data_IF_050041697082
#
_entry.id   IF_050041697082
#
_cell.length_a   1.000
_cell.length_b   1.000
_cell.length_c   1.000
_cell.angle_alpha   90.00
_cell.angle_beta   90.00
_cell.angle_gamma   90.00
#
_symmetry.space_group_name_H-M   'P 1'
#
loop_
_entity.id
_entity.type
_entity.pdbx_description
1 polymer ?
#
# COMPACT_ATOMS: atom_id res chain seq x y z
N UNK A 1 -14.83 -7.57 -2.87
CA UNK A 1 -15.33 -7.35 -4.21
C UNK A 1 -15.98 -5.80 -4.31
N UNK A 2 -15.10 -4.79 -4.86
CA UNK A 2 -15.09 -3.72 -5.18
C UNK A 2 -16.43 -3.12 -5.33
N UNK A 3 -16.99 -1.45 -4.81
CA UNK A 3 -17.92 -1.24 -5.14
C UNK A 3 -17.97 -0.20 -6.79
N UNK A 4 -18.88 -0.61 -7.18
CA UNK A 4 -18.69 0.37 -8.59
C UNK A 4 -18.44 1.77 -8.26
N UNK A 5 -18.06 2.46 -9.92
CA UNK A 5 -17.78 3.69 -9.66
C UNK A 5 -18.93 4.60 -9.11
N UNK A 6 -19.98 4.39 -9.40
CA UNK A 6 -21.59 4.88 -9.24
C UNK A 6 -21.82 4.72 -7.73
N UNK A 7 -21.16 3.71 -6.83
CA UNK A 7 -21.75 3.79 -5.69
C UNK A 7 -20.42 4.41 -5.02
N UNK A 8 -19.40 4.51 -5.44
CA UNK A 8 -18.34 5.68 -4.84
C UNK A 8 -18.32 6.90 -4.85
N UNK A 9 -19.38 7.17 -6.12
CA UNK A 9 -19.65 8.59 -6.46
C UNK A 9 -20.94 9.08 -5.48
N UNK A 10 -21.80 8.12 -5.10
CA UNK A 10 -22.69 8.13 -4.16
C UNK A 10 -22.27 8.26 -3.41
N UNK A 11 -21.76 7.86 -2.47
CA UNK A 11 -20.73 7.80 -0.98
C UNK A 11 -20.35 9.17 -0.38
N UNK A 12 -19.42 9.55 -1.75
CA UNK A 12 -18.50 11.08 -1.81
C UNK A 12 -19.72 11.59 -1.39
N UNK A 13 -20.44 11.84 -2.05
CA UNK A 13 -21.71 12.89 -2.15
C UNK A 13 -22.55 13.26 -0.54
N UNK A 14 -22.69 11.91 -0.47
CA UNK A 14 -23.51 11.32 1.00
C UNK A 14 -22.92 11.91 2.05
N UNK A 15 -21.35 11.95 2.20
CA UNK A 15 -20.73 12.07 3.01
C UNK A 15 -20.19 13.49 2.75
N UNK A 16 -19.98 14.00 1.79
CA UNK A 16 -20.39 15.88 1.47
C UNK A 16 -21.70 16.31 1.97
N UNK A 17 -22.87 15.79 1.96
CA UNK A 17 -23.85 16.37 2.22
C UNK A 17 -24.15 16.36 4.13
N UNK A 18 -23.40 15.38 4.82
CA UNK A 18 -23.69 14.68 6.11
C UNK A 18 -22.61 15.74 6.99
N UNK A 19 -21.53 16.01 6.34
CA UNK A 19 -20.77 17.13 6.71
C UNK A 19 -20.80 18.81 6.38
N UNK A 20 -21.74 19.19 6.10
CA UNK A 20 -21.75 20.51 5.11
C UNK A 20 -21.05 20.86 4.56
N UNK A 21 -20.23 20.42 3.76
CA UNK A 21 -19.30 20.70 2.73
C UNK A 21 -19.99 20.94 1.35
N UNK A 22 -20.09 22.46 1.70
CA UNK A 22 -20.68 23.48 0.70
C UNK A 22 -19.60 23.93 -0.66
N UNK A 23 -18.67 23.39 -0.56
CA UNK A 23 -17.69 23.77 -1.27
C UNK A 23 -17.65 23.18 -2.87
N UNK A 24 -18.07 23.41 -4.12
CA UNK A 24 -17.97 22.81 -5.56
C UNK A 24 -16.78 21.34 -5.24
N UNK A 25 -17.06 20.01 -5.27
CA UNK A 25 -16.47 19.46 -4.90
C UNK A 25 -16.03 18.38 -6.20
N UNK A 26 -15.19 18.71 -7.03
CA UNK A 26 -15.09 17.84 -8.16
C UNK A 26 -14.69 16.03 -7.97
N UNK A 27 -15.39 15.83 -7.91
CA UNK A 27 -16.20 14.37 -7.89
C UNK A 27 -15.01 13.49 -8.90
N UNK A 28 -13.91 12.70 -8.31
CA UNK A 28 -13.12 11.68 -8.99
C UNK A 28 -14.27 11.07 -9.64
N UNK A 29 -13.64 10.46 -11.29
CA UNK A 29 -14.08 10.02 -12.02
C UNK A 29 -13.19 8.61 -12.09
N UNK A 30 -11.71 8.74 -11.62
CA UNK A 30 -10.98 7.35 -11.57
C UNK A 30 -10.72 7.32 -9.98
N UNK A 31 -11.22 6.10 -9.93
CA UNK A 31 -11.08 5.46 -8.35
C UNK A 31 -9.89 4.61 -7.95
N UNK A 32 -8.93 4.18 -8.90
CA UNK A 32 -8.32 3.44 -9.65
C UNK A 32 -6.80 4.19 -8.69
N UNK A 33 -6.75 4.30 -7.48
CA UNK A 33 -5.89 5.20 -6.92
C UNK A 33 -4.50 4.52 -6.21
N UNK A 34 -3.98 5.09 -5.78
CA UNK A 34 -2.47 5.00 -5.21
C UNK A 34 -2.71 5.74 -3.75
N UNK A 35 -2.31 4.79 -2.66
CA UNK A 35 -1.69 3.21 -2.55
C UNK A 35 -2.95 2.59 -2.96
N UNK A 36 -3.30 1.62 -3.55
CA UNK A 36 -4.23 0.60 -3.84
C UNK A 36 -3.85 -0.29 -2.40
N UNK A 37 -5.14 -0.46 -1.68
CA UNK A 37 -5.45 -1.43 -0.56
C UNK A 37 -5.43 -2.30 -1.14
N UNK A 38 -4.99 -3.34 -0.48
CA UNK A 38 -5.80 -4.85 -0.42
C UNK A 38 -6.12 -5.07 0.62
N UNK A 39 -7.59 -5.42 1.23
CA UNK A 39 -8.65 -5.23 1.81
C UNK A 39 -8.25 -6.37 2.98
N UNK A 40 -7.58 -7.22 2.63
CA UNK A 40 -7.01 -8.39 3.67
C UNK A 40 -5.67 -8.26 4.55
N UNK A 41 -5.09 -6.78 3.93
CA UNK A 41 -3.83 -6.15 4.64
C UNK A 41 -3.91 -5.37 5.05
N UNK A 42 -5.45 -4.27 4.76
CA UNK A 42 -5.62 -3.05 5.23
C UNK A 42 -6.17 -3.02 6.57
N UNK A 43 -5.62 -3.78 7.40
CA UNK A 43 -5.88 -4.03 8.51
C UNK A 43 -4.77 -2.72 10.02
N UNK A 44 -5.20 -2.23 10.48
CA UNK A 44 -4.51 -0.93 11.73
C UNK A 44 -4.60 -1.69 12.99
N UNK A 45 -5.62 -3.11 13.29
CA UNK A 45 -6.26 -3.50 14.45
C UNK A 45 -6.69 -4.91 14.29
N UNK A 46 -6.17 -5.81 14.97
CA UNK A 46 -7.01 -7.25 15.07
C UNK A 46 -7.77 -7.49 16.23
N UNK A 47 -8.13 -8.74 15.96
CA UNK A 47 -9.31 -9.49 17.71
C UNK A 47 -8.25 -9.73 18.32
N UNK A 48 -6.92 -9.60 18.65
CA UNK A 48 -6.23 -9.82 19.84
C UNK A 48 -5.30 -8.40 19.75
N UNK A 49 -6.26 -7.17 19.72
CA UNK A 49 -4.92 -6.05 19.85
C UNK A 49 -5.41 -6.03 21.42
N UNK A 50 -4.22 -4.91 21.97
CA UNK A 50 -4.40 -4.44 23.55
C UNK A 50 -5.71 -3.55 23.66
N UNK A 51 -6.12 -3.41 24.55
CA UNK A 51 -7.26 -2.43 24.84
C UNK A 51 -6.89 -0.93 24.44
N UNK A 52 -5.76 -0.31 24.32
CA UNK A 52 -5.29 0.95 23.99
C UNK A 52 -5.11 1.29 22.32
N UNK A 53 -4.73 0.34 21.85
CA UNK A 53 -4.14 0.02 20.71
C UNK A 53 -5.10 1.02 19.59
N UNK A 54 -6.27 1.25 19.97
CA UNK A 54 -7.03 1.95 19.11
C UNK A 54 -7.16 3.50 19.47
N UNK A 55 -7.41 3.65 20.71
CA UNK A 55 -6.60 5.06 21.01
C UNK A 55 -5.21 5.75 20.82
N UNK A 56 -4.18 5.07 20.60
CA UNK A 56 -3.36 5.00 20.24
C UNK A 56 -3.14 5.08 18.38
N UNK A 57 -4.25 5.14 17.65
CA UNK A 57 -4.00 4.82 16.28
C UNK A 57 -4.87 6.82 16.45
N UNK A 58 -5.62 6.36 17.28
CA UNK A 58 -6.22 8.25 17.09
C UNK A 58 -5.39 9.02 17.67
N UNK A 59 -4.63 9.05 18.48
CA UNK A 59 -3.70 9.86 18.92
C UNK A 59 -2.77 10.43 17.65
N UNK A 60 -2.22 8.67 17.38
CA UNK A 60 -1.29 9.11 15.81
C UNK A 60 -1.76 10.21 15.16
N UNK A 61 -2.98 9.61 14.41
CA UNK A 61 -3.83 10.61 13.13
C UNK A 61 -3.61 12.39 14.06
N UNK A 62 -4.18 12.41 15.63
CA UNK A 62 -4.20 14.07 16.05
C UNK A 62 -2.82 14.35 15.82
N UNK A 63 -1.62 13.68 16.20
CA UNK A 63 -0.28 13.91 16.10
C UNK A 63 -0.10 14.49 14.97
N UNK A 64 -0.08 13.24 14.17
CA UNK A 64 -0.12 13.43 12.48
C UNK A 64 -0.53 15.05 11.82
N UNK A 65 -1.84 15.15 12.07
CA UNK A 65 -2.61 16.66 11.32
C UNK A 65 -1.64 17.80 12.33
N UNK A 66 -1.18 18.04 13.58
CA UNK A 66 -0.39 18.85 14.28
C UNK A 66 0.96 18.90 13.82
N UNK A 67 1.69 17.47 13.40
CA UNK A 67 2.89 17.91 12.81
C UNK A 67 2.89 18.73 11.21
N UNK A 68 2.08 18.04 10.91
CA UNK A 68 1.79 18.25 9.25
C UNK A 68 1.52 19.81 8.97
N UNK A 69 0.30 20.34 9.30
CA UNK A 69 -0.39 22.02 9.52
C UNK A 69 0.71 23.09 10.56
N UNK A 70 1.72 22.41 11.48
CA UNK A 70 2.66 23.35 12.24
C UNK A 70 3.60 24.22 11.02
N UNK A 71 3.78 25.43 11.30
CA UNK A 71 4.86 26.03 10.86
C UNK A 71 6.19 25.54 11.42
N UNK A 72 6.27 25.39 12.78
CA UNK A 72 6.94 24.68 13.63
C UNK A 72 6.90 23.42 13.58
N UNK A 73 7.41 22.68 12.99
CA UNK A 73 7.69 21.00 13.06
C UNK A 73 8.46 20.69 14.92
N UNK A 74 9.64 21.15 14.97
CA UNK A 74 10.63 21.20 15.90
C UNK A 74 9.63 20.71 17.18
N UNK A 75 8.72 21.03 17.81
CA UNK A 75 8.33 20.94 19.11
C UNK A 75 7.12 19.85 18.97
N UNK A 76 6.69 19.61 18.05
CA UNK A 76 6.23 18.43 17.72
C UNK A 76 6.56 17.10 17.39
N UNK A 77 7.88 17.11 16.86
CA UNK A 77 8.43 16.15 16.52
C UNK A 77 8.52 14.75 17.28
N UNK A 78 9.12 15.65 18.64
CA UNK A 78 9.20 14.17 19.59
C UNK A 78 8.11 13.28 19.57
N UNK A 79 6.96 14.07 19.79
CA UNK A 79 5.48 13.87 19.91
C UNK A 79 4.86 13.01 19.01
N UNK A 80 5.53 13.32 17.92
CA UNK A 80 5.49 12.09 16.91
C UNK A 80 5.97 11.20 16.55
N UNK A 81 7.03 11.64 17.30
CA UNK A 81 7.89 9.67 16.75
C UNK A 81 7.62 9.25 18.28
N UNK A 82 7.58 9.72 19.32
CA UNK A 82 6.59 8.59 20.09
C UNK A 82 5.56 8.06 20.05
N UNK A 83 4.68 8.62 19.82
CA UNK A 83 3.35 8.21 19.36
C UNK A 83 3.36 7.11 18.07
N UNK A 84 4.43 7.28 17.05
CA UNK A 84 4.51 6.79 15.91
C UNK A 84 5.04 5.58 16.04
N UNK A 85 6.37 5.35 17.16
CA UNK A 85 6.87 4.65 17.81
C UNK A 85 6.38 3.08 18.59
N UNK A 86 5.36 4.11 19.06
CA UNK A 86 3.81 3.43 20.13
C UNK A 86 3.23 2.23 19.04
N UNK A 87 2.80 3.13 18.20
CA UNK A 87 1.83 2.45 17.49
C UNK A 87 2.58 1.08 16.32
N UNK A 88 3.58 1.28 16.17
CA UNK A 88 4.39 0.60 15.18
C UNK A 88 4.84 -0.61 16.15
N UNK A 89 4.63 -0.70 17.36
CA UNK A 89 4.89 -2.07 17.94
C UNK A 89 3.44 -2.85 17.93
N UNK A 90 2.13 -2.39 17.81
CA UNK A 90 0.77 -2.95 17.70
C UNK A 90 1.09 -3.88 16.43
N UNK A 91 0.09 -5.12 16.93
CA UNK A 91 0.36 -6.69 16.19
C UNK A 91 -0.23 -6.53 14.30
N UNK A 92 -0.45 -5.51 14.39
CA UNK A 92 -1.25 -5.16 12.70
C UNK A 92 -0.61 -4.21 12.40
N UNK A 93 0.61 -3.64 12.84
CA UNK A 93 0.95 -2.43 11.99
C UNK A 93 2.19 -2.67 11.51
N UNK A 94 2.51 -3.02 10.47
CA UNK A 94 3.59 -2.87 9.11
C UNK A 94 3.83 -1.37 8.42
N UNK A 95 4.16 -1.67 7.27
CA UNK A 95 3.99 -0.75 5.97
C UNK A 95 2.68 0.17 6.10
N UNK A 96 1.71 -0.19 6.34
CA UNK A 96 0.38 0.36 6.39
C UNK A 96 0.18 1.31 7.25
N UNK A 97 1.62 1.97 8.41
CA UNK A 97 1.43 3.07 9.12
C UNK A 97 1.99 4.21 8.31
N UNK A 98 2.32 4.02 7.10
CA UNK A 98 2.82 5.00 6.52
C UNK A 98 1.65 5.15 5.47
N UNK A 99 1.04 4.08 5.02
CA UNK A 99 -0.13 4.40 4.09
C UNK A 99 -0.97 5.36 4.86
N UNK A 100 -1.42 4.94 5.96
CA UNK A 100 -2.20 5.57 6.63
C UNK A 100 -1.66 7.45 6.83
N UNK A 101 -0.37 7.87 6.92
CA UNK A 101 -0.34 8.65 7.41
C UNK A 101 -0.19 9.48 6.12
N UNK A 102 0.09 8.33 5.23
CA UNK A 102 0.24 9.42 3.57
C UNK A 102 -1.39 10.00 3.00
N UNK A 103 -2.37 9.19 3.65
CA UNK A 103 -3.80 9.31 3.37
C UNK A 103 -4.27 10.60 3.75
N UNK A 104 -3.53 11.17 5.00
CA UNK A 104 -3.94 11.93 6.20
C UNK A 104 -3.31 13.27 5.37
N UNK A 105 -1.79 13.22 4.93
CA UNK A 105 -1.41 14.27 4.45
C UNK A 105 -0.22 14.16 3.68
N UNK A 106 -0.74 13.90 2.12
CA UNK A 106 -0.14 12.96 0.99
C UNK A 106 0.91 13.79 0.50
N UNK A 107 1.25 15.10 1.21
CA UNK A 107 2.63 16.45 0.87
C UNK A 107 3.37 16.23 1.48
N UNK A 108 3.47 15.58 2.65
CA UNK A 108 3.94 15.37 4.07
C UNK A 108 4.48 14.09 4.49
N UNK A 109 3.62 13.38 4.28
CA UNK A 109 4.07 11.50 4.38
C UNK A 109 4.41 11.19 3.38
N UNK A 110 5.52 10.50 3.30
CA UNK A 110 5.81 9.79 2.03
C UNK A 110 4.95 7.85 2.09
N UNK A 111 4.73 7.90 1.15
CA UNK A 111 4.11 6.43 1.07
C UNK A 111 4.58 5.06 0.91
N UNK A 112 5.30 4.41 1.88
CA UNK A 112 6.02 3.15 1.23
C UNK A 112 5.41 2.25 1.21
N UNK A 113 4.92 1.75 0.73
CA UNK A 113 4.42 0.47 -0.06
C UNK A 113 5.03 -0.10 -0.94
N UNK A 114 5.12 -1.43 -1.43
CA UNK A 114 5.83 -2.19 -1.86
C UNK A 114 6.11 -1.99 -3.22
N UNK A 115 5.53 -0.93 -3.66
CA UNK A 115 5.98 -0.56 -5.15
C UNK A 115 6.70 0.60 -5.36
N UNK A 116 6.16 1.37 -4.22
CA UNK A 116 7.12 3.02 -3.75
C UNK A 116 8.57 2.62 -3.61
N UNK A 117 8.81 1.51 -2.61
CA UNK A 117 10.16 1.05 -1.75
C UNK A 117 10.78 0.35 -3.53
N UNK A 118 10.09 -0.21 -4.04
CA UNK A 118 10.48 -1.24 -5.22
C UNK A 118 10.95 0.09 -6.10
N UNK A 119 10.36 1.11 -6.81
CA UNK A 119 10.56 1.38 -7.29
C UNK A 119 11.54 2.92 -7.23
N UNK A 120 11.73 3.26 -5.95
CA UNK A 120 13.11 4.16 -5.38
C UNK A 120 14.12 3.32 -5.69
N UNK A 121 14.05 1.98 -5.08
CA UNK A 121 15.52 0.92 -5.26
C UNK A 121 16.07 0.81 -6.78
N UNK A 122 14.95 1.13 -7.36
CA UNK A 122 15.42 0.30 -8.76
C UNK A 122 16.01 1.27 -9.71
N UNK A 123 15.01 2.68 -9.43
CA UNK A 123 14.86 3.64 -10.12
C UNK A 123 15.68 5.11 -10.01
N UNK A 124 15.59 5.23 -8.37
CA UNK A 124 15.86 6.75 -7.84
C UNK A 124 16.40 6.13 -6.67
N UNK A 125 17.71 5.15 -6.24
CA UNK A 125 18.28 4.99 -5.23
C UNK A 125 18.51 6.38 -4.30
N UNK A 126 19.41 7.11 -5.06
CA UNK A 126 19.78 8.85 -4.74
C UNK A 126 19.02 8.84 -3.78
N UNK A 127 17.61 8.84 -4.10
CA UNK A 127 16.39 9.98 -3.44
C UNK A 127 16.57 10.08 -1.85
N UNK A 128 16.96 8.77 -1.63
CA UNK A 128 17.27 8.28 -0.10
C UNK A 128 19.31 8.72 0.11
N UNK A 129 19.61 8.67 -0.48
CA UNK A 129 21.15 9.25 -0.61
C UNK A 129 21.86 7.83 -0.73
N UNK A 130 21.34 7.11 -1.37
CA UNK A 130 21.81 5.43 -1.40
C UNK A 130 21.35 4.38 -0.08
N UNK A 131 21.16 4.84 0.77
CA UNK A 131 20.12 4.50 1.96
C UNK A 131 18.96 3.30 1.94
N UNK A 132 19.13 2.46 0.87
CA UNK A 132 18.00 1.45 0.45
C UNK A 132 17.66 0.26 1.60
N UNK A 133 19.13 0.46 2.03
CA UNK A 133 19.02 -0.86 4.02
C UNK A 133 17.25 0.02 4.44
N UNK A 134 17.43 1.04 4.54
CA UNK A 134 15.65 1.80 4.93
C UNK A 134 14.59 0.89 5.04
N UNK A 135 14.95 0.46 3.43
CA UNK A 135 13.36 -0.16 3.61
C UNK A 135 13.85 -1.81 3.18
N UNK A 136 14.42 -2.07 4.41
CA UNK A 136 14.07 -4.10 4.70
C UNK A 136 13.28 -3.69 6.25
N UNK A 137 13.29 -2.73 6.69
CA UNK A 137 12.06 -3.11 7.79
C UNK A 137 11.49 -2.01 7.95
N UNK A 138 10.09 -1.81 8.84
CA UNK A 138 9.47 -0.46 8.91
C UNK A 138 9.88 0.66 9.72
N UNK A 139 10.26 1.46 9.00
CA UNK A 139 11.16 2.49 9.77
C UNK A 139 10.62 2.91 11.07
N UNK A 140 11.30 3.46 11.80
CA UNK A 140 11.21 3.97 13.09
C UNK A 140 10.37 5.57 13.34
N UNK A 141 9.70 5.77 14.04
CA UNK A 141 9.65 7.44 13.87
C UNK A 141 10.30 8.46 13.14
N UNK A 142 11.48 8.33 13.85
CA UNK A 142 12.62 9.36 13.52
C UNK A 142 13.10 9.15 12.31
N UNK A 143 13.25 7.69 11.75
CA UNK A 143 13.90 7.30 10.33
C UNK A 143 12.97 7.45 9.15
N UNK A 144 11.90 7.35 9.70
CA UNK A 144 10.73 7.95 8.62
C UNK A 144 10.24 9.10 8.74
N UNK A 145 10.65 10.15 9.87
CA UNK A 145 10.30 11.96 9.34
C UNK A 145 11.27 12.21 8.81
N UNK A 146 12.69 11.56 8.79
CA UNK A 146 13.82 11.64 7.83
C UNK A 146 13.68 11.45 6.83
N UNK A 147 12.77 10.20 5.91
CA UNK A 147 12.53 9.75 4.77
C UNK A 147 11.94 11.25 4.46
N UNK A 148 10.51 11.36 5.31
CA UNK A 148 9.44 11.97 4.47
C UNK A 148 10.68 13.34 4.11
N UNK A 149 11.16 14.04 4.36
CA UNK A 149 11.87 15.43 4.59
C UNK A 149 13.03 14.95 3.51
N UNK A 150 13.95 14.00 3.75
CA UNK A 150 14.85 13.86 2.24
C UNK A 150 14.32 13.57 0.96
N UNK A 151 12.68 12.65 0.76
CA UNK A 151 12.71 12.15 -0.43
C UNK A 151 11.66 13.97 -0.75
N UNK A 152 11.35 14.45 -0.20
CA UNK A 152 10.46 16.07 -0.21
C UNK A 152 11.72 16.83 -0.81
N UNK A 153 12.54 16.69 -0.34
CA UNK A 153 13.96 17.82 -0.77
C UNK A 153 14.38 17.73 -1.93
N UNK A 154 15.10 16.51 -1.85
CA UNK A 154 15.49 16.05 -3.11
C UNK A 154 14.13 15.77 -4.62
N UNK A 155 13.20 15.31 -4.59
CA UNK A 155 12.02 15.75 -5.51
C UNK A 155 11.77 17.18 -5.78
N UNK A 156 12.06 18.73 -4.73
CA UNK A 156 12.15 19.35 -5.00
C UNK A 156 13.29 19.94 -5.65
N UNK A 157 14.35 19.10 -5.63
CA UNK A 157 15.58 20.10 -6.31
C UNK A 157 16.28 18.94 -7.51
N UNK A 158 15.49 18.05 -7.88
CA UNK A 158 15.89 16.98 -8.44
C UNK A 158 14.95 16.91 -9.66
N UNK A 159 15.41 16.60 -11.14
CA UNK A 159 14.70 16.41 -12.51
C UNK A 159 14.56 14.82 -12.12
N UNK A 160 13.31 14.92 -11.77
CA UNK A 160 12.43 13.86 -11.42
C UNK A 160 11.35 13.36 -12.10
N UNK A 161 10.70 12.61 -12.85
CA UNK A 161 9.12 12.48 -13.54
C UNK A 161 8.18 12.75 -12.52
N UNK A 162 8.28 12.69 -10.93
CA UNK A 162 7.47 13.48 -10.25
C UNK A 162 7.76 14.52 -9.69
N UNK A 163 6.48 15.65 -9.39
CA UNK A 163 7.14 16.78 -8.50
C UNK A 163 6.59 16.97 -7.26
N UNK A 164 5.86 16.03 -6.61
CA UNK A 164 5.66 15.79 -4.96
C UNK A 164 5.44 13.84 -4.61
N UNK A 165 5.31 14.11 -3.05
CA UNK A 165 4.55 12.60 -2.89
C UNK A 165 3.83 11.76 -3.53
N UNK A 166 2.63 12.41 -3.74
CA UNK A 166 1.57 11.44 -4.30
C UNK A 166 1.82 11.36 -5.93
N UNK A 167 2.95 11.88 -6.55
CA UNK A 167 3.17 11.95 -7.88
C UNK A 167 4.19 10.56 -8.14
N UNK A 168 4.96 11.12 -6.57
CA UNK A 168 6.38 9.80 -6.83
C UNK A 168 5.23 7.90 -6.49
N UNK A 169 4.35 8.20 -5.64
CA UNK A 169 3.32 6.61 -6.05
C UNK A 169 2.67 6.71 -6.49
N UNK A 170 2.06 7.42 -7.67
CA UNK A 170 1.60 7.23 -8.71
C UNK A 170 2.71 6.69 -9.54
N UNK A 171 3.86 7.42 -10.22
CA UNK A 171 4.98 6.87 -11.26
C UNK A 171 5.22 5.37 -10.37
N UNK A 172 5.44 4.84 -9.34
CA UNK A 172 5.68 4.26 -9.06
C UNK A 172 4.65 2.46 -9.07
N UNK A 173 3.17 3.39 -9.13
CA UNK A 173 2.18 2.19 -9.44
C UNK A 173 2.45 1.76 -10.64
N UNK A 174 2.11 3.09 -11.49
CA UNK A 174 2.20 2.48 -13.75
C UNK A 174 3.41 2.03 -13.54
N UNK A 175 4.57 2.15 -13.08
CA UNK A 175 5.64 1.90 -13.62
C UNK A 175 5.73 -0.16 -13.03
N UNK A 176 5.42 -0.51 -11.84
CA UNK A 176 5.25 -1.53 -11.41
C UNK A 176 3.91 -2.52 -12.13
N UNK A 177 3.26 -1.75 -12.64
CA UNK A 177 1.99 -2.37 -13.63
C UNK A 177 2.62 -2.64 -15.31
N UNK A 178 3.26 -1.87 -15.49
CA UNK A 178 4.00 -2.18 -16.96
C UNK A 178 5.35 -3.16 -16.62
N UNK A 179 5.64 -3.14 -15.82
CA UNK A 179 6.51 -4.52 -15.60
C UNK A 179 5.85 -5.81 -15.23
N UNK A 180 4.67 -5.90 -14.80
CA UNK A 180 4.12 -6.84 -13.93
C UNK A 180 3.28 -7.43 -16.12
N UNK A 181 3.03 -6.31 -16.26
CA UNK A 181 2.16 -6.96 -17.55
C UNK A 181 3.37 -7.84 -18.74
N UNK A 182 4.49 -7.02 -18.61
CA UNK A 182 5.56 -7.44 -19.30
C UNK A 182 5.65 -8.82 -19.20
N UNK A 183 5.90 -8.79 -17.56
CA UNK A 183 6.51 -10.64 -17.12
C UNK A 183 5.38 -11.76 -17.66
N UNK A 184 4.19 -11.00 -17.54
CA UNK A 184 2.64 -11.56 -17.74
C UNK A 184 3.37 -12.18 -19.33
N UNK A 185 3.51 -11.39 -20.14
CA UNK A 185 3.46 -11.44 -21.96
C UNK A 185 4.75 -12.57 -22.07
N UNK A 186 6.21 -12.59 -21.19
CA UNK A 186 7.01 -13.41 -21.52
C UNK A 186 6.88 -14.55 -20.97
N UNK A 187 5.75 -14.81 -19.85
CA UNK A 187 5.60 -15.96 -19.42
C UNK A 187 4.44 -16.49 -20.13
N UNK A 188 3.71 -15.81 -21.13
CA UNK A 188 2.78 -16.06 -21.56
C UNK A 188 3.46 -16.48 -23.24
N UNK A 189 4.18 -16.26 -23.67
CA UNK A 189 5.09 -16.35 -24.79
C UNK A 189 6.08 -17.40 -25.10
N UNK A 190 6.74 -17.72 -23.56
CA UNK A 190 7.55 -18.56 -22.94
C UNK A 190 6.71 -20.47 -23.25
N UNK A 191 5.07 -19.95 -22.72
CA UNK A 191 4.45 -21.25 -22.47
C UNK A 191 3.72 -21.53 -24.20
N UNK A 192 3.52 -20.28 -25.25
CA UNK A 192 3.18 -20.57 -26.14
C UNK A 192 4.37 -21.08 -27.11
N UNK A 193 5.57 -20.85 -27.14
CA UNK A 193 6.52 -21.64 -27.62
C UNK A 193 7.44 -23.02 -27.05
N UNK A 194 6.49 -23.62 -26.63
CA UNK A 194 6.51 -24.98 -25.70
C UNK A 194 5.46 -25.66 -26.24
N UNK A 195 4.03 -24.88 -26.84
CA UNK A 195 3.34 -25.89 -27.81
C UNK A 195 3.58 -26.59 -29.35
N UNK A 196 4.87 -27.03 -29.34
CA UNK A 196 4.73 -28.27 -30.26
C UNK A 196 4.08 -29.31 -29.49
N UNK A 197 2.80 -29.97 -30.51
CA UNK A 197 2.07 -31.03 -29.14
C UNK A 197 3.08 -32.22 -29.75
N UNK A 198 3.83 -32.67 -28.12
CA UNK A 198 3.98 -34.07 -27.98
C UNK A 198 3.27 -34.89 -27.33
N UNK A 199 2.24 -35.11 -27.64
CA UNK A 199 1.32 -35.91 -27.16
C UNK A 199 1.63 -37.12 -26.21
N UNK A 200 2.90 -36.93 -25.30
CA UNK A 200 3.09 -38.37 -24.45
C UNK A 200 3.39 -36.82 -23.13
N UNK A 201 3.58 -35.40 -22.93
CA UNK A 201 4.02 -34.79 -21.97
C UNK A 201 2.69 -34.96 -20.59
N UNK A 202 3.06 -35.48 -19.85
CA UNK A 202 2.54 -35.62 -18.49
C UNK A 202 2.49 -34.16 -17.63
N UNK A 203 1.19 -33.58 -17.90
CA UNK A 203 1.80 -32.27 -16.64
C UNK A 203 0.52 -32.68 -15.60
N UNK A 204 1.54 -32.02 -14.43
CA UNK A 204 1.09 -32.35 -13.34
C UNK A 204 0.56 -31.30 -12.77
N UNK A 205 -0.49 -31.50 -11.82
CA UNK A 205 -1.52 -30.56 -11.38
C UNK A 205 -1.79 -30.40 -9.66
N UNK A 206 -0.96 -29.62 -9.06
CA UNK A 206 -1.24 -29.26 -7.50
C UNK A 206 -2.58 -28.79 -6.85
N UNK A 207 -3.56 -30.15 -6.55
CA UNK A 207 -4.90 -29.22 -6.05
C UNK A 207 -5.03 -29.83 -4.44
N UNK A 208 -5.09 -28.77 -3.59
CA UNK A 208 -4.85 -29.15 -2.32
C UNK A 208 -6.83 -28.44 -1.75
N UNK A 209 -7.74 -29.65 -1.66
CA UNK A 209 -8.88 -29.10 -1.51
C UNK A 209 -9.57 -28.83 0.15
N UNK A 210 -9.89 -27.99 0.01
CA UNK A 210 -9.94 -27.49 1.78
C UNK A 210 -8.94 -26.75 2.12
N UNK A 211 -8.66 -26.31 3.21
CA UNK A 211 -7.78 -25.82 4.16
C UNK A 211 -6.40 -26.68 4.71
N UNK A 212 -5.12 -27.16 3.61
CA UNK A 212 -4.42 -28.26 4.48
C UNK A 212 -4.94 -28.99 3.41
N UNK A 213 -6.18 -29.33 2.59
CA UNK A 213 -5.68 -30.70 1.91
C UNK A 213 -6.79 -31.44 2.52
N UNK A 214 -7.50 -31.08 3.61
CA UNK A 214 -8.45 -31.71 4.73
C UNK A 214 -9.61 -32.79 4.05
N UNK A 215 -10.37 -32.12 2.65
CA UNK A 215 -11.39 -32.66 2.03
C UNK A 215 -11.22 -33.18 1.00
N UNK A 216 -9.17 -33.94 1.02
CA UNK A 216 -8.94 -34.65 -0.15
C UNK A 216 -9.75 -36.42 -0.65
N UNK A 217 -9.84 -37.12 0.95
CA UNK A 217 -10.72 -37.85 1.06
C UNK A 217 -11.60 -38.27 0.43
N UNK A 218 -12.59 -37.23 0.68
CA UNK A 218 -13.80 -37.19 0.38
C UNK A 218 -14.13 -36.89 -1.39
N UNK A 219 -13.37 -35.97 -1.46
CA UNK A 219 -13.79 -35.59 -2.88
C UNK A 219 -13.07 -36.34 -3.97
N UNK A 220 -11.65 -37.23 -3.49
CA UNK A 220 -11.04 -38.57 -3.93
C UNK A 220 -12.61 -39.95 -4.33
N UNK A 221 -12.89 -40.08 -3.31
CA UNK A 221 -14.07 -41.14 -3.18
C UNK A 221 -14.77 -40.52 -4.40
N UNK A 222 -15.37 -39.23 -4.55
CA UNK A 222 -16.35 -38.99 -4.97
C UNK A 222 -16.26 -38.94 -6.37
N UNK A 223 -15.08 -38.79 -6.71
CA UNK A 223 -14.26 -38.27 -8.02
C UNK A 223 -14.41 -36.80 -8.82
N UNK A 224 -14.66 -35.94 -8.04
CA UNK A 224 -14.85 -34.29 -7.75
C UNK A 224 -13.49 -33.33 -7.66
N UNK A 225 -13.86 -32.79 -8.42
CA UNK A 225 -12.85 -31.24 -8.08
C UNK A 225 -13.57 -30.31 -7.62
N UNK A 226 -13.75 -29.43 -6.78
CA UNK A 226 -14.64 -28.51 -6.61
C UNK A 226 -13.37 -27.39 -6.53
N UNK A 227 -13.40 -26.02 -6.77
CA UNK A 227 -12.88 -24.73 -6.99
C UNK A 227 -13.57 -23.92 -6.63
N UNK A 228 -13.04 -23.00 -5.39
CA UNK A 228 -14.25 -22.12 -4.65
C UNK A 228 -13.76 -20.94 -4.60
#
# INVERSE_FOLDING_TARGET
KGLSNANRISIIKAFAQEFDINKSIEIPTVFDGIPTLNNLKAVFFGWERNIDDIDNLWELFRTALKYADSADKTAIKSEFIDIYDKVGRQSCIKWNITMGLFWIRPYVFVNLDSRTRWYIKEYCPEIVDGDVKSFKDVPNGETFLWLCETISSRISNGDYLFKNLPELSYTAYVESERVNQENKKVNDDENTSIVEEDSNVVHYWLYAPGHGGEKWNEFYKKGIIAIG
#
